data_IF_743187202011
#
_entry.id   IF_743187202011
#
_cell.length_a   1.000
_cell.length_b   1.000
_cell.length_c   1.000
_cell.angle_alpha   90.00
_cell.angle_beta   90.00
_cell.angle_gamma   90.00
#
_symmetry.space_group_name_H-M   'P 1'
#
loop_
_entity.id
_entity.type
_entity.pdbx_description
1 polymer ?
#
# COMPACT_ATOMS: atom_id res chain seq x y z
N UNK A 1 -15.44 -8.66 -2.99
CA UNK A 1 -14.65 -7.65 -3.16
C UNK A 1 -14.42 -6.26 -2.50
N UNK A 2 -14.14 -6.36 -1.41
CA UNK A 2 -13.51 -4.91 -0.71
C UNK A 2 -11.95 -4.16 -1.13
N UNK A 3 -12.54 -3.11 -1.16
CA UNK A 3 -11.12 -2.82 -1.93
C UNK A 3 -10.56 -1.26 -0.91
N UNK A 4 -9.81 -1.34 -0.92
CA UNK A 4 -9.11 0.16 -0.20
C UNK A 4 -8.73 1.25 -1.34
N UNK A 5 -9.47 2.17 -1.94
CA UNK A 5 -9.38 3.00 -3.37
C UNK A 5 -7.71 3.74 -2.56
N UNK A 6 -7.64 4.43 -1.36
CA UNK A 6 -6.71 5.49 -1.48
C UNK A 6 -6.14 5.21 -0.07
N UNK A 7 -4.72 4.38 -0.03
CA UNK A 7 -4.25 4.39 1.30
C UNK A 7 -2.68 4.95 1.15
N UNK A 8 -1.83 5.31 2.45
CA UNK A 8 -0.45 5.56 1.90
C UNK A 8 0.50 4.56 3.39
N UNK A 9 0.10 3.44 3.13
CA UNK A 9 0.91 2.34 3.88
C UNK A 9 2.43 2.23 3.06
N UNK A 10 3.27 2.58 2.49
CA UNK A 10 4.32 2.91 2.10
C UNK A 10 4.73 3.80 2.78
N UNK A 11 3.88 4.83 3.43
CA UNK A 11 5.01 6.12 4.27
C UNK A 11 5.71 5.35 5.02
N UNK A 12 6.54 6.36 5.98
CA UNK A 12 7.82 5.90 7.14
C UNK A 12 7.23 5.67 8.54
N UNK A 13 6.18 6.26 8.69
CA UNK A 13 4.80 5.89 9.92
C UNK A 13 4.75 4.45 10.08
N UNK A 14 4.42 3.53 9.08
CA UNK A 14 4.24 2.20 8.65
C UNK A 14 5.13 0.97 9.08
N UNK A 15 6.33 2.00 8.82
CA UNK A 15 8.23 1.18 8.24
C UNK A 15 7.91 -0.43 9.17
N UNK A 16 8.06 -0.31 10.74
CA UNK A 16 8.07 -1.14 11.40
C UNK A 16 6.83 -2.11 11.92
N UNK A 17 5.56 -1.90 11.43
CA UNK A 17 4.69 -2.87 11.18
C UNK A 17 3.50 -3.03 9.54
N UNK A 18 3.88 -2.45 8.91
CA UNK A 18 3.25 -2.79 7.48
C UNK A 18 2.52 -3.99 7.41
N UNK A 19 3.96 -5.12 7.54
CA UNK A 19 3.53 -6.62 6.96
C UNK A 19 2.22 -6.90 7.97
N UNK A 20 2.54 -6.41 9.19
CA UNK A 20 0.89 -6.56 10.05
C UNK A 20 -0.15 -6.17 9.84
N UNK A 21 -0.12 -4.84 8.94
CA UNK A 21 -1.28 -4.04 8.67
C UNK A 21 -1.70 -4.46 7.65
N UNK A 22 -0.98 -4.69 6.89
CA UNK A 22 -1.05 -5.38 5.90
C UNK A 22 -1.87 -7.21 5.51
N UNK A 23 -1.66 -7.99 6.76
CA UNK A 23 -2.10 -9.00 6.91
C UNK A 23 -3.46 -8.79 7.79
N UNK A 24 -3.70 -7.88 8.43
CA UNK A 24 -4.68 -7.93 9.12
C UNK A 24 -5.92 -7.16 7.73
N UNK A 25 -5.70 -6.44 7.61
CA UNK A 25 -6.38 -5.75 6.19
C UNK A 25 -6.92 -6.72 5.39
N UNK A 26 -6.48 -7.94 4.71
CA UNK A 26 -6.53 -9.28 4.18
C UNK A 26 -7.27 -10.21 4.77
N UNK A 27 -7.03 -10.08 6.23
CA UNK A 27 -7.80 -10.63 7.30
C UNK A 27 -9.39 -10.35 7.16
N UNK A 28 -9.32 -9.38 7.15
CA UNK A 28 -10.48 -8.49 6.77
C UNK A 28 -11.17 -8.33 6.03
N UNK A 29 -10.86 -9.36 4.72
CA UNK A 29 -10.92 -9.17 3.47
C UNK A 29 -10.64 -7.92 2.28
N UNK A 30 -9.89 -7.17 2.77
CA UNK A 30 -9.18 -6.39 1.45
C UNK A 30 -8.70 -6.82 0.88
N UNK A 31 -9.13 -6.86 -0.39
CA UNK A 31 -8.35 -7.84 -1.59
C UNK A 31 -7.24 -7.05 -2.56
N UNK A 32 -7.88 -5.36 -1.90
CA UNK A 32 -7.07 -4.30 -3.64
C UNK A 32 -6.52 -3.21 -2.71
N UNK A 33 -5.61 -2.74 -2.58
CA UNK A 33 -4.92 -1.43 -2.24
C UNK A 33 -4.43 -0.64 -2.98
N UNK A 34 -5.20 0.78 -3.43
CA UNK A 34 -4.65 2.06 -4.26
C UNK A 34 -3.55 2.48 -3.59
N UNK A 35 -2.67 3.00 -4.10
CA UNK A 35 -1.53 3.87 -3.22
C UNK A 35 -1.08 5.09 -4.55
N UNK A 36 -1.88 6.04 -4.25
CA UNK A 36 -1.90 7.31 -4.76
C UNK A 36 -0.50 8.13 -3.92
N UNK A 37 -0.03 8.55 -4.85
CA UNK A 37 1.38 9.46 -4.51
C UNK A 37 1.36 10.36 -3.72
N UNK A 38 2.52 11.17 -2.93
CA UNK A 38 2.10 12.29 -2.57
C UNK A 38 3.55 13.18 -2.48
N UNK A 39 4.16 12.94 -2.57
CA UNK A 39 5.32 13.50 -3.40
C UNK A 39 6.69 12.65 -4.01
N UNK A 40 7.30 13.60 -4.13
CA UNK A 40 8.64 12.67 -5.12
C UNK A 40 9.46 12.08 -4.34
N UNK A 41 9.37 12.29 -2.77
CA UNK A 41 10.50 11.34 -2.26
C UNK A 41 9.62 10.35 -1.78
N UNK A 42 8.09 9.96 -2.12
CA UNK A 42 7.53 8.72 -1.63
C UNK A 42 6.96 7.95 -2.96
N UNK A 43 7.60 8.17 -4.13
CA UNK A 43 7.65 7.28 -4.89
C UNK A 43 8.36 5.93 -5.59
N UNK A 44 9.74 6.09 -4.80
CA UNK A 44 10.23 4.90 -4.31
C UNK A 44 9.57 3.97 -3.68
N UNK A 45 9.27 4.40 -2.14
CA UNK A 45 8.34 3.32 -1.22
C UNK A 45 7.28 2.63 -1.90
N UNK A 46 6.39 3.54 -2.37
CA UNK A 46 5.42 3.08 -3.43
C UNK A 46 5.52 2.52 -3.98
N UNK A 47 6.66 2.73 -4.87
CA UNK A 47 6.85 1.18 -5.84
C UNK A 47 7.86 -0.15 -5.49
N UNK A 48 8.19 0.40 -4.48
CA UNK A 48 8.83 -0.83 -3.62
C UNK A 48 7.66 -2.08 -2.82
N UNK A 49 6.07 -0.71 -2.66
CA UNK A 49 5.17 -2.15 -2.40
C UNK A 49 4.40 -2.43 -3.06
N UNK A 50 4.52 -2.41 -4.32
CA UNK A 50 4.03 -2.98 -5.41
C UNK A 50 4.54 -3.91 -5.94
N UNK A 51 6.21 -4.18 -5.74
CA UNK A 51 7.13 -4.89 -5.74
C UNK A 51 6.51 -6.14 -4.28
N UNK A 52 6.67 -5.59 -3.54
CA UNK A 52 6.89 -6.61 -2.16
C UNK A 52 5.22 -7.22 -2.03
N UNK A 53 3.93 -6.52 -2.70
CA UNK A 53 3.10 -7.12 -2.44
C UNK A 53 1.95 -6.93 -3.92
N UNK A 54 2.71 -7.99 -5.03
CA UNK A 54 2.34 -8.57 -6.47
C UNK A 54 0.73 -8.34 -6.39
N UNK A 55 -0.10 -8.22 -7.29
CA UNK A 55 -1.54 -8.03 -7.26
C UNK A 55 -2.62 -7.78 -6.04
N UNK A 56 -1.95 -6.86 -5.30
CA UNK A 56 -2.71 -6.54 -3.94
C UNK A 56 -2.20 -4.98 -3.99
N UNK A 57 -1.44 -4.52 -4.31
CA UNK A 57 -0.77 -2.79 -4.21
C UNK A 57 -0.83 -2.37 -5.45
N UNK A 58 -1.16 -1.59 -6.08
CA UNK A 58 -1.17 -0.66 -7.05
C UNK A 58 -0.87 0.40 -6.78
N UNK A 59 -0.12 1.11 -7.55
CA UNK A 59 0.53 2.29 -7.69
C UNK A 59 -0.31 3.44 -8.32
N UNK A 60 -0.54 4.80 -7.55
CA UNK A 60 -1.26 5.75 -8.80
C UNK A 60 -0.42 7.20 -8.05
N UNK A 61 -0.18 7.45 -9.61
CA UNK A 61 0.65 8.97 -9.90
C UNK A 61 -0.30 9.95 -10.42
N UNK A 62 0.15 11.15 -9.88
CA UNK A 62 -0.90 12.11 -9.73
C UNK A 62 -0.18 13.84 -8.97
#
# INVERSE_FOLDING_TARGET
MLVDTHTHLYLDRFSNDRPDVIRRAVEAGVERFYLPNVDRRTIEPMLAMERDYPGRCFPMMG
#
